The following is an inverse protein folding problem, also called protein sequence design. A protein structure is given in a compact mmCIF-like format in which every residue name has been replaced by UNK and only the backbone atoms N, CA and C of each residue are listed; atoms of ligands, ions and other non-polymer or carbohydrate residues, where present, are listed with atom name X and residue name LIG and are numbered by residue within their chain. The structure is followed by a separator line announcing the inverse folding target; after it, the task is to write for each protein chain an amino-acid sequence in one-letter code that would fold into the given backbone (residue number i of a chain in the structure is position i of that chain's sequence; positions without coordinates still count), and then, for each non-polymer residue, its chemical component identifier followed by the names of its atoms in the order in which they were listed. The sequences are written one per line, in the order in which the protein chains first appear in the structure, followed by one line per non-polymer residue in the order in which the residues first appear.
data_IF_185600420094
#
_entry.id   IF_185600420094
#
_cell.length_a   1.000
_cell.length_b   1.000
_cell.length_c   1.000
_cell.angle_alpha   90.00
_cell.angle_beta   90.00
_cell.angle_gamma   90.00
#
_symmetry.space_group_name_H-M   'P 1'
#
loop_
_entity.id
_entity.type
_entity.pdbx_description
1 polymer ?
#
# COMPACT_ATOMS: atom_id res chain seq x y z
N UNK A 1 -0.66 9.16 3.02
CA UNK A 1 -0.02 8.17 2.00
C UNK A 1 0.77 7.14 3.11
N UNK A 2 0.97 6.09 2.83
CA UNK A 2 2.08 5.14 3.12
C UNK A 2 2.96 5.25 4.01
N UNK A 3 3.14 4.60 5.16
CA UNK A 3 4.00 4.73 6.40
C UNK A 3 5.21 4.53 6.01
N UNK A 4 6.49 5.02 6.50
CA UNK A 4 7.98 5.28 6.01
C UNK A 4 8.32 4.03 6.44
N UNK A 5 8.92 3.05 5.21
CA UNK A 5 9.55 1.89 5.07
C UNK A 5 10.86 1.71 6.85
N UNK A 6 11.70 3.27 6.69
CA UNK A 6 12.68 3.66 7.87
C UNK A 6 12.31 3.61 8.75
N UNK A 7 11.33 3.49 9.70
CA UNK A 7 10.35 3.44 10.84
C UNK A 7 10.31 2.25 11.17
N UNK A 8 10.61 0.77 10.38
CA UNK A 8 10.17 -0.25 10.83
C UNK A 8 11.35 -1.12 11.53
N UNK A 9 11.36 -1.90 12.37
CA UNK A 9 12.66 -2.57 13.02
C UNK A 9 12.71 -3.64 11.54
N UNK A 10 12.41 -4.28 11.58
CA UNK A 10 11.82 -5.60 10.76
C UNK A 10 12.29 -5.77 9.66
N UNK A 11 13.24 -6.41 8.35
CA UNK A 11 12.82 -6.75 7.17
C UNK A 11 11.58 -6.97 6.86
N UNK A 12 10.82 -5.73 5.78
CA UNK A 12 9.61 -5.80 5.57
C UNK A 12 9.56 -7.30 4.32
N UNK A 13 8.49 -7.64 4.09
CA UNK A 13 7.75 -8.33 2.83
C UNK A 13 7.69 -7.16 1.46
N UNK A 14 7.87 -7.66 0.26
CA UNK A 14 7.58 -6.40 -0.62
C UNK A 14 5.91 -6.56 -0.58
N UNK A 15 5.47 -7.41 -0.55
CA UNK A 15 4.01 -7.75 -0.56
C UNK A 15 3.45 -6.62 -0.18
N UNK A 16 4.14 -6.14 1.39
CA UNK A 16 2.90 -4.84 2.33
C UNK A 16 3.83 -3.45 1.68
N UNK A 17 4.33 -3.39 0.56
CA UNK A 17 5.09 -1.91 0.39
C UNK A 17 4.19 -1.71 -0.94
N UNK A 18 3.61 -0.28 -0.86
CA UNK A 18 2.84 0.60 -2.11
C UNK A 18 3.50 0.29 -3.70
N UNK A 19 3.36 -0.08 -4.31
CA UNK A 19 3.65 0.07 -5.52
C UNK A 19 3.76 1.94 -5.81
N UNK A 20 3.37 2.96 -5.51
CA UNK A 20 2.95 3.82 -6.02
C UNK A 20 3.71 5.45 -5.22
N UNK A 21 3.76 4.95 -3.91
CA UNK A 21 4.31 5.66 -2.47
C UNK A 21 5.46 5.59 -2.30
N UNK A 22 5.79 3.92 -2.51
CA UNK A 22 6.71 3.15 -1.79
C UNK A 22 7.14 2.65 -0.45
N UNK A 23 6.10 3.38 0.38
CA UNK A 23 5.77 3.20 2.10
C UNK A 23 5.21 2.04 2.12
N UNK A 24 5.13 1.75 3.70
CA UNK A 24 3.93 0.57 4.08
C UNK A 24 2.97 0.72 3.89
N UNK A 25 1.64 -0.59 3.49
CA UNK A 25 0.33 0.02 2.96
C UNK A 25 -0.55 0.76 3.97
N UNK A 26 -0.97 1.99 4.15
CA UNK A 26 -1.94 2.13 4.68
C UNK A 26 -3.21 2.50 4.02
N UNK A 27 -4.43 1.78 4.91
CA UNK A 27 -5.80 1.28 4.27
C UNK A 27 -5.43 0.53 3.21
N UNK A 28 -4.99 -0.48 3.10
CA UNK A 28 -4.04 -1.51 1.97
C UNK A 28 -5.92 -1.81 1.14
N UNK A 29 -5.73 -1.49 -0.45
CA UNK A 29 -6.30 -1.94 -1.05
C UNK A 29 -5.90 -2.97 -2.07
N UNK A 30 -6.56 -4.46 -2.71
CA UNK A 30 -6.07 -5.15 -3.55
C UNK A 30 -6.60 -4.83 -5.23
N UNK A 31 -5.67 -5.34 -5.70
CA UNK A 31 -6.86 -5.37 -7.12
C UNK A 31 -6.99 -6.82 -7.68
N UNK A 32 -8.38 -7.13 -7.93
CA UNK A 32 -8.81 -8.60 -7.58
C UNK A 32 -7.97 -9.49 -8.58
N UNK A 33 -7.73 -8.55 -10.07
CA UNK A 33 -7.35 -9.19 -11.44
C UNK A 33 -5.91 -9.50 -11.40
N UNK A 34 -5.31 -8.92 -10.27
CA UNK A 34 -4.13 -9.30 -9.95
C UNK A 34 -2.90 -9.90 -8.83
N UNK A 35 -4.30 -9.59 -7.59
CA UNK A 35 -3.47 -9.76 -6.15
C UNK A 35 -2.34 -8.36 -5.67
N UNK A 36 -2.04 -7.51 -6.34
CA UNK A 36 -1.20 -6.24 -6.22
C UNK A 36 -2.28 -5.43 -5.72
N UNK A 37 -1.27 -5.10 -4.17
CA UNK A 37 -1.51 -4.26 -2.99
C UNK A 37 -1.59 -2.55 -3.01
N UNK A 38 -2.24 -2.06 -2.54
CA UNK A 38 -1.84 -0.09 -2.80
C UNK A 38 -2.71 0.33 -1.30
N UNK A 39 -2.03 1.64 -1.10
CA UNK A 39 -2.97 2.24 -0.28
C UNK A 39 -3.65 3.23 -0.86
N UNK A 40 -4.72 2.98 0.07
CA UNK A 40 -6.03 3.19 -0.69
C UNK A 40 -6.46 4.97 -1.27
N UNK A 41 -5.11 5.69 -0.43
CA UNK A 41 -5.42 6.91 -1.60
C UNK A 41 -4.56 6.75 -2.49
N UNK A 42 -3.90 6.07 -2.67
CA UNK A 42 -2.53 6.16 -4.04
C UNK A 42 -3.58 5.84 -5.12
N UNK A 43 -4.20 4.33 -4.78
CA UNK A 43 -4.94 3.49 -6.18
C UNK A 43 -6.08 4.20 -6.43
N UNK A 44 -6.95 4.99 -5.26
CA UNK A 44 -8.28 5.95 -5.72
C UNK A 44 -7.45 7.20 -6.42
N UNK A 45 -6.49 7.79 -6.12
CA UNK A 45 -5.68 8.40 -7.29
C UNK A 45 -5.18 8.09 -8.50
N UNK A 46 -4.48 7.09 -8.67
CA UNK A 46 -4.21 6.92 -9.90
C UNK A 46 -5.43 6.21 -10.93
N UNK A 47 -6.31 6.16 -10.53
CA UNK A 47 -7.75 5.82 -11.60
C UNK A 47 -8.37 7.13 -11.49
N UNK A 48 -8.60 8.03 -11.15
CA UNK A 48 -9.02 9.25 -10.69
C UNK A 48 -8.19 10.03 -12.12
N UNK A 49 -6.94 9.78 -12.27
CA UNK A 49 -6.62 10.60 -13.12
C UNK A 49 -6.85 10.94 -14.46
N UNK A 50 -6.75 11.51 -15.04
CA UNK A 50 -7.38 12.14 -16.24
C UNK A 50 -7.12 12.04 -17.44
N UNK A 51 -5.81 11.31 -17.82
CA UNK A 51 -5.32 11.56 -19.05
C UNK A 51 -4.98 10.37 -19.54
N UNK A 52 -5.61 9.12 -18.35
CA UNK A 52 -5.90 7.61 -18.84
C UNK A 52 -6.72 7.17 -19.30
N UNK A 53 -7.10 6.72 -20.28
CA UNK A 53 -8.46 6.58 -20.66
C UNK A 53 -9.24 4.98 -20.24
N UNK A 54 -7.83 3.84 -20.25
CA UNK A 54 -8.16 3.29 -18.98
C UNK A 54 -6.73 2.87 -18.07
N UNK A 55 -7.09 3.07 -16.33
CA UNK A 55 -6.58 2.62 -15.71
C UNK A 55 -6.08 1.51 -15.79
N UNK A 56 -4.42 1.27 -15.26
CA UNK A 56 -3.69 -0.12 -15.28
C UNK A 56 -2.74 -0.01 -13.57
N UNK A 57 -2.51 -1.94 -13.70
CA UNK A 57 -2.29 -1.88 -12.16
C UNK A 57 -0.64 -1.45 -12.71
N UNK A 58 -0.09 0.08 -11.51
CA UNK A 58 1.00 0.47 -11.19
C UNK A 58 2.10 -0.63 -11.60
N UNK A 59 2.72 -1.78 -11.16
CA UNK A 59 3.08 -2.65 -10.80
C UNK A 59 3.29 -3.82 -12.24
N UNK A 60 1.93 -4.58 -12.90
CA UNK A 60 1.96 -5.57 -13.54
C UNK A 60 1.09 -5.03 -14.93
N UNK A 61 0.91 -3.41 -15.54
CA UNK A 61 -0.21 -2.82 -16.00
C UNK A 61 -0.95 -3.76 -16.42
N UNK A 62 -1.66 -4.50 -15.86
CA UNK A 62 -3.12 -5.14 -15.84
C UNK A 62 -4.04 -4.61 -15.95
N UNK A 63 -4.51 -4.50 -16.88
CA UNK A 63 -6.05 -3.96 -16.80
C UNK A 63 -7.31 -3.51 -15.75
N UNK A 64 -7.53 -2.40 -15.55
CA UNK A 64 -8.05 -2.24 -14.25
C UNK A 64 -9.52 -1.49 -14.58
N UNK A 65 -10.77 -1.80 -13.99
CA UNK A 65 -12.37 -1.28 -13.84
C UNK A 65 -11.98 -0.94 -12.16
N UNK A 66 -13.31 0.21 -11.90
CA UNK A 66 -13.25 0.66 -10.68
C UNK A 66 -13.73 -0.08 -9.85
N UNK A 67 -14.65 -0.90 -10.30
CA UNK A 67 -14.78 -2.65 -9.43
C UNK A 67 -13.81 -3.69 -9.53
N UNK A 68 -12.87 -3.55 -9.54
CA UNK A 68 -11.64 -4.39 -9.38
C UNK A 68 -10.76 -4.12 -8.31
N UNK A 69 -11.14 -2.98 -7.41
CA UNK A 69 -10.56 -2.47 -6.01
C UNK A 69 -11.49 -3.04 -5.12
N UNK A 70 -11.05 -3.97 -4.43
CA UNK A 70 -11.41 -4.12 -2.74
C UNK A 70 -10.76 -3.71 -1.52
N UNK A 71 -11.40 -3.73 -0.53
CA UNK A 71 -10.31 -4.05 1.08
C UNK A 71 -9.65 -5.01 1.15
N UNK A 72 -8.07 -5.04 1.00
CA UNK A 72 -7.44 -6.24 1.38
C UNK A 72 -7.92 -6.73 2.24
N UNK A 73 -7.52 -8.59 2.60
CA UNK A 73 -8.30 -9.36 3.81
C UNK A 73 -7.86 -8.83 5.08
N UNK A 74 -8.16 -8.88 6.09
CA UNK A 74 -8.49 -8.59 7.31
C UNK A 74 -6.76 -8.71 8.49
N UNK A 75 -6.04 -10.01 7.35
CA UNK A 75 -4.86 -10.48 8.25
C UNK A 75 -3.93 -9.55 7.70
N UNK A 76 -3.88 -9.15 6.09
CA UNK A 76 -3.19 -8.30 5.93
C UNK A 76 -3.03 -7.06 6.93
N UNK A 77 -3.93 -6.55 7.66
CA UNK A 77 -4.04 -5.22 8.21
C UNK A 77 -3.79 -5.32 9.51
N UNK A 78 -3.82 -6.55 10.00
CA UNK A 78 -3.75 -6.72 11.59
C UNK A 78 -2.23 -7.44 11.56
N UNK A 79 -1.56 -7.72 10.39
CA UNK A 79 0.16 -8.33 10.24
C UNK A 79 0.92 -6.65 10.29
N UNK A 80 0.37 -5.80 9.60
CA UNK A 80 1.10 -4.87 9.35
C UNK A 80 1.01 -3.97 11.01
N UNK A 81 -0.13 -3.70 10.98
CA UNK A 81 -0.35 -2.87 12.68
C UNK A 81 0.24 -3.99 13.85
N UNK A 82 0.83 -5.09 13.46
CA UNK A 82 1.71 -5.97 14.95
C UNK A 82 2.86 -5.48 14.40
N UNK A 83 3.81 -4.50 13.21
CA UNK A 83 5.17 -4.42 13.03
C UNK A 83 5.66 -3.18 14.25
N UNK A 84 6.71 -3.97 14.17
CA UNK A 84 7.34 -2.64 15.06
C UNK A 84 7.66 -1.66 14.78
N UNK A 85 7.72 -0.33 15.36
CA UNK A 85 8.38 1.09 14.62
C UNK A 85 9.05 1.47 15.64
N UNK A 86 10.18 2.44 14.78
CA UNK A 86 10.84 3.34 16.12
C UNK A 86 9.96 4.47 16.25
N UNK A 87 10.18 4.67 17.79
CA UNK A 87 9.59 5.93 17.84
C UNK A 87 10.45 7.60 17.49
N UNK A 88 9.44 8.23 17.05
CA UNK A 88 10.05 9.50 16.54
C UNK A 88 11.29 10.08 17.84
N UNK A 89 11.19 10.32 18.87
CA UNK A 89 11.83 10.36 20.06
C UNK A 89 12.91 8.90 20.67
N UNK A 90 13.29 8.48 19.93
CA UNK A 90 14.15 7.04 20.34
C UNK A 90 15.36 7.97 20.61
N UNK A 91 15.81 8.81 20.20
CA UNK A 91 17.15 9.90 20.57
C UNK A 91 17.27 10.26 21.79
N UNK A 92 15.47 10.00 22.44
CA UNK A 92 15.54 11.17 23.65
C UNK A 92 15.40 10.45 24.62
N UNK A 93 15.39 8.46 24.26
CA UNK A 93 14.96 7.69 25.32
C UNK A 93 13.78 7.06 25.59
N UNK A 94 13.41 6.76 24.75
CA UNK A 94 11.83 6.39 24.21
C UNK A 94 11.79 4.98 23.97
#
# INVERSE_FOLDING_TARGET
MGYDINRFKSRLPNEIICGICFGVLDDPQELIECGHMFCHQCINRWIDEPYYNTPTCPICRRDLCADDIRPAIDSVRQYINRLRIRCDFDHLGC
#
